data_IF_087105751991
#
_entry.id   IF_087105751991
#
_cell.length_a   1.000
_cell.length_b   1.000
_cell.length_c   1.000
_cell.angle_alpha   90.00
_cell.angle_beta   90.00
_cell.angle_gamma   90.00
#
_symmetry.space_group_name_H-M   'P 1'
#
loop_
_entity.id
_entity.type
_entity.pdbx_description
1 polymer ?
#
# COMPACT_ATOMS: atom_id res chain seq x y z
N UNK A 1 3.47 9.43 49.63
CA UNK A 1 2.74 9.34 48.00
C UNK A 1 3.35 8.55 46.69
N UNK A 2 2.05 8.05 46.41
CA UNK A 2 2.68 6.72 45.57
C UNK A 2 2.46 7.29 43.79
N UNK A 3 3.30 7.40 43.66
CA UNK A 3 2.88 8.18 41.66
C UNK A 3 3.15 7.05 41.06
N UNK A 4 1.69 7.00 40.89
CA UNK A 4 0.98 5.89 39.41
C UNK A 4 1.70 7.01 38.17
N UNK A 5 2.72 6.19 37.56
CA UNK A 5 3.15 6.53 36.06
C UNK A 5 1.85 5.76 35.57
N UNK A 6 1.08 6.62 34.65
CA UNK A 6 -0.14 6.23 33.71
C UNK A 6 1.23 6.43 32.23
N UNK A 7 1.82 4.83 31.96
CA UNK A 7 2.50 4.58 30.71
C UNK A 7 1.63 4.49 29.36
N UNK A 8 1.18 5.46 29.10
CA UNK A 8 0.46 6.19 27.40
C UNK A 8 1.00 5.15 26.46
N UNK A 9 0.61 3.88 26.70
CA UNK A 9 1.47 3.17 25.07
C UNK A 9 0.41 3.50 23.87
N UNK A 10 1.18 4.61 23.52
CA UNK A 10 0.92 4.72 22.15
C UNK A 10 0.82 3.66 21.03
N UNK A 11 -0.08 3.08 21.20
CA UNK A 11 0.32 1.74 20.14
C UNK A 11 -0.45 2.65 18.60
N UNK A 12 1.08 2.86 17.76
CA UNK A 12 1.37 2.98 16.16
C UNK A 12 0.29 2.03 15.64
N UNK A 13 -1.38 2.36 15.14
CA UNK A 13 -1.96 1.57 14.50
C UNK A 13 -1.45 2.04 13.23
N UNK A 14 -0.67 1.31 12.75
CA UNK A 14 -0.37 1.11 11.22
C UNK A 14 -1.54 0.94 10.31
N UNK A 15 -1.84 1.23 9.39
CA UNK A 15 -3.61 1.18 8.54
C UNK A 15 -3.10 0.07 8.09
N UNK A 16 -4.52 -0.53 8.21
CA UNK A 16 -4.70 -2.34 8.17
C UNK A 16 -4.25 -2.09 6.51
N UNK A 17 -3.70 -3.14 6.55
CA UNK A 17 -3.64 -4.02 5.01
C UNK A 17 -4.66 -4.28 4.52
N UNK A 18 -4.84 -4.54 2.75
CA UNK A 18 -5.86 -4.86 2.50
C UNK A 18 -5.41 -5.92 1.05
N UNK A 19 -6.50 -6.34 0.68
CA UNK A 19 -5.64 -8.10 -0.51
C UNK A 19 -5.85 -6.86 -1.57
N UNK A 20 -5.45 -6.70 -2.86
CA UNK A 20 -5.50 -6.40 -4.15
C UNK A 20 -5.64 -7.77 -5.18
N UNK A 21 -4.96 -8.61 -5.12
CA UNK A 21 -5.33 -10.10 -5.74
C UNK A 21 -4.28 -11.15 -5.06
N UNK A 22 -5.14 -11.96 -5.58
CA UNK A 22 -4.17 -13.52 -4.86
C UNK A 22 -3.95 -14.22 -5.86
N UNK A 23 -3.59 -14.36 -6.82
CA UNK A 23 -3.02 -15.06 -8.16
C UNK A 23 -2.51 -16.65 -7.41
N UNK A 24 -3.49 -17.31 -8.21
CA UNK A 24 -3.24 -18.93 -7.93
C UNK A 24 -3.06 -19.49 -9.63
N UNK A 25 -3.12 -19.16 -10.30
CA UNK A 25 -2.73 -19.91 -11.82
C UNK A 25 -1.67 -19.49 -12.39
N UNK A 26 -1.29 -20.51 -13.11
CA UNK A 26 0.86 -21.01 -14.17
C UNK A 26 1.00 -21.87 -12.64
N UNK A 27 1.03 -22.35 -11.66
CA UNK A 27 1.45 -23.36 -10.58
C UNK A 27 0.19 -23.96 -10.34
N UNK A 28 0.20 -25.44 -9.61
CA UNK A 28 -0.20 -25.95 -8.48
C UNK A 28 -0.40 -25.43 -7.61
N UNK A 29 -1.26 -25.90 -6.92
CA UNK A 29 -1.25 -25.20 -5.14
C UNK A 29 -0.50 -26.19 -4.65
N UNK A 30 -0.04 -25.68 -3.73
CA UNK A 30 0.27 -24.33 -2.95
C UNK A 30 0.38 -22.94 -3.25
N UNK A 31 1.39 -22.97 -4.19
CA UNK A 31 1.96 -21.94 -4.95
C UNK A 31 0.77 -20.78 -5.40
N UNK A 32 1.01 -19.48 -5.01
CA UNK A 32 0.19 -18.41 -5.21
C UNK A 32 1.11 -16.95 -5.33
N UNK A 33 0.60 -16.25 -5.91
CA UNK A 33 1.43 -14.56 -5.68
C UNK A 33 0.34 -14.03 -5.06
N UNK A 34 0.41 -13.23 -3.74
CA UNK A 34 -0.30 -12.40 -3.33
C UNK A 34 -0.02 -11.19 -3.33
N UNK A 35 -0.68 -9.71 -3.97
CA UNK A 35 -0.66 -8.56 -3.50
C UNK A 35 -1.51 -8.35 -2.52
N UNK A 36 -1.15 -6.77 -2.14
CA UNK A 36 -1.35 -6.01 -0.76
C UNK A 36 -1.41 -4.95 -0.93
N UNK A 37 -1.81 -3.90 -0.06
CA UNK A 37 -1.96 -2.48 -0.09
C UNK A 37 -1.64 -2.11 1.42
N UNK A 38 -1.11 -1.11 1.40
CA UNK A 38 -1.27 -0.62 3.09
C UNK A 38 -1.28 0.97 2.59
N UNK A 39 -2.16 1.92 2.71
CA UNK A 39 -2.14 3.22 2.32
C UNK A 39 -1.27 3.46 3.85
N UNK A 40 -0.68 4.66 3.42
CA UNK A 40 0.31 5.43 4.49
C UNK A 40 -0.95 6.56 5.19
N UNK A 41 -0.47 6.15 6.46
CA UNK A 41 -1.51 6.91 7.61
C UNK A 41 -0.74 8.48 7.60
N UNK A 42 0.22 8.82 6.96
CA UNK A 42 0.63 9.99 7.08
C UNK A 42 0.74 10.68 5.84
N UNK A 43 0.10 11.59 5.82
CA UNK A 43 -0.76 12.91 4.46
C UNK A 43 0.65 13.77 4.75
N UNK A 44 1.67 13.61 3.37
CA UNK A 44 3.10 14.73 3.88
C UNK A 44 2.42 16.16 3.32
N UNK A 45 1.44 15.85 3.15
CA UNK A 45 0.84 17.77 2.32
C UNK A 45 -0.07 18.56 3.62
N UNK A 46 -0.64 17.42 4.46
CA UNK A 46 -1.00 17.60 5.85
C UNK A 46 0.08 18.08 7.03
N UNK A 47 1.23 17.63 6.82
CA UNK A 47 1.99 17.57 7.72
C UNK A 47 3.19 18.90 7.33
N UNK A 48 2.64 19.26 6.30
CA UNK A 48 3.26 20.66 5.88
C UNK A 48 2.47 21.65 5.36
N UNK A 49 1.13 21.28 6.22
CA UNK A 49 0.19 22.88 6.17
C UNK A 49 -0.67 23.16 4.88
N UNK A 50 -0.83 22.02 4.21
CA UNK A 50 -1.67 22.20 2.62
C UNK A 50 -2.41 21.27 3.54
N UNK A 51 -3.82 21.70 2.52
CA UNK A 51 -4.87 20.92 2.90
C UNK A 51 -5.03 19.41 2.33
N UNK A 52 -5.22 18.48 3.42
CA UNK A 52 -5.01 16.92 2.41
C UNK A 52 -5.95 17.01 1.37
N UNK A 53 -5.02 16.47 0.60
CA UNK A 53 -6.21 16.55 -1.21
C UNK A 53 -6.86 14.82 -0.50
N UNK A 54 -7.78 14.69 -0.38
CA UNK A 54 -8.25 13.49 -0.20
C UNK A 54 -8.43 12.15 -1.22
N UNK A 55 -8.07 12.98 -2.36
CA UNK A 55 -8.05 12.31 -3.65
C UNK A 55 -6.65 12.15 -4.00
N UNK A 56 -5.43 11.94 -3.19
CA UNK A 56 -4.21 11.72 -3.42
C UNK A 56 -3.56 10.90 -2.13
N UNK A 57 -3.03 10.03 -2.95
CA UNK A 57 -2.52 8.97 -1.89
C UNK A 57 -1.18 8.05 -1.68
N UNK A 58 -0.52 8.37 -1.14
CA UNK A 58 0.41 7.35 -0.76
C UNK A 58 0.42 5.55 -0.47
N UNK A 59 0.20 4.37 -1.05
CA UNK A 59 0.37 3.46 -0.81
C UNK A 59 1.36 2.73 -1.00
N UNK A 60 1.82 2.02 0.07
CA UNK A 60 2.81 0.43 -0.17
C UNK A 60 2.04 -0.57 -0.56
N UNK A 61 2.76 -1.02 -1.89
CA UNK A 61 2.17 -2.12 -2.16
C UNK A 61 3.09 -3.30 -2.26
N UNK A 62 2.62 -4.58 -2.04
CA UNK A 62 3.77 -5.39 -1.84
C UNK A 62 3.23 -7.02 -2.41
N UNK A 63 3.97 -7.19 -3.36
CA UNK A 63 3.50 -8.85 -3.83
C UNK A 63 4.33 -9.76 -2.97
N UNK A 64 3.99 -10.99 -2.56
CA UNK A 64 4.66 -11.90 -2.05
C UNK A 64 4.40 -13.53 -2.99
N UNK A 65 5.26 -13.97 -2.99
CA UNK A 65 4.94 -15.62 -3.49
C UNK A 65 5.50 -16.26 -5.19
N UNK A 66 4.86 -16.87 -5.62
CA UNK A 66 5.52 -18.04 -6.26
C UNK A 66 6.61 -17.20 -7.57
N UNK A 67 6.12 -15.84 -7.94
CA UNK A 67 7.01 -15.31 -8.79
C UNK A 67 8.07 -14.09 -8.46
N UNK A 68 8.16 -14.21 -7.13
CA UNK A 68 9.03 -13.42 -6.49
C UNK A 68 8.58 -12.14 -5.33
N UNK A 69 9.33 -11.88 -4.88
CA UNK A 69 9.06 -10.36 -4.11
C UNK A 69 8.80 -8.58 -4.37
N UNK A 70 8.11 -8.20 -4.58
CA UNK A 70 7.43 -7.16 -5.00
C UNK A 70 7.29 -6.37 -3.86
N UNK A 71 7.65 -5.19 -3.43
CA UNK A 71 7.87 -4.05 -2.50
C UNK A 71 7.84 -2.43 -3.45
N UNK A 72 6.72 -1.49 -3.59
CA UNK A 72 6.89 -0.37 -3.83
C UNK A 72 5.62 1.19 -3.03
N UNK A 73 6.30 1.96 -2.85
CA UNK A 73 5.59 3.01 -2.83
C UNK A 73 4.77 3.73 -4.16
N UNK A 74 3.13 3.38 -4.01
CA UNK A 74 2.56 4.37 -5.09
C UNK A 74 1.96 5.27 -4.83
N UNK A 75 2.20 6.79 -5.30
CA UNK A 75 1.55 7.87 -5.63
C UNK A 75 0.47 7.79 -6.35
N UNK A 76 -0.75 7.38 -5.61
CA UNK A 76 -2.08 7.66 -6.38
C UNK A 76 -3.04 8.90 -6.08
N UNK A 77 -3.00 9.54 -7.76
CA UNK A 77 -3.95 10.72 -7.93
C UNK A 77 -5.40 9.86 -8.53
N UNK A 78 -6.28 9.97 -7.67
CA UNK A 78 -7.76 9.70 -7.42
C UNK A 78 -8.29 10.62 -8.99
N UNK A 79 -8.27 11.69 -9.36
CA UNK A 79 -8.59 12.84 -10.10
C UNK A 79 -8.21 12.80 -11.23
N UNK A 80 -6.99 12.42 -11.33
CA UNK A 80 -5.82 12.59 -12.57
C UNK A 80 -4.70 11.17 -12.88
N UNK A 81 -5.46 9.84 -13.24
CA UNK A 81 -5.24 8.83 -13.27
C UNK A 81 -3.85 8.55 -13.61
N UNK A 82 -3.66 9.05 -14.92
CA UNK A 82 -1.97 9.00 -15.74
C UNK A 82 -0.91 10.22 -15.02
N UNK A 83 -1.54 10.75 -13.59
CA UNK A 83 -0.20 11.22 -12.49
C UNK A 83 -0.15 10.52 -11.78
N UNK A 84 -0.70 9.23 -11.08
CA UNK A 84 -0.35 7.96 -10.47
C UNK A 84 0.97 7.73 -10.68
N UNK A 85 2.38 7.72 -10.01
CA UNK A 85 2.96 7.00 -9.98
C UNK A 85 3.95 6.25 -8.81
N UNK A 86 5.28 5.39 -9.35
CA UNK A 86 5.79 4.39 -8.47
C UNK A 86 6.99 5.83 -8.02
N UNK A 87 7.21 5.50 -6.55
CA UNK A 87 8.01 6.96 -6.20
C UNK A 87 9.04 5.94 -5.53
N UNK A 88 8.60 5.04 -5.68
CA UNK A 88 10.34 3.76 -5.15
C UNK A 88 9.07 2.46 -5.31
N UNK A 89 10.13 1.20 -6.49
CA UNK A 89 9.99 -0.54 -6.03
C UNK A 89 11.45 -0.71 -5.81
N UNK A 90 11.43 -2.13 -5.45
CA UNK A 90 12.48 -2.90 -5.29
C UNK A 90 11.59 -3.94 -5.05
N UNK A 91 12.81 -5.11 -5.40
CA UNK A 91 12.25 -6.58 -4.94
C UNK A 91 12.94 -7.52 -6.10
N UNK A 92 12.43 -8.94 -6.10
CA UNK A 92 13.12 -9.69 -7.48
C UNK A 92 12.04 -9.16 -8.68
N UNK A 93 10.57 -8.81 -8.08
CA UNK A 93 9.38 -8.57 -9.49
C UNK A 93 9.93 -6.85 -9.37
N UNK A 94 9.54 -6.23 -10.41
CA UNK A 94 9.22 -4.88 -11.21
C UNK A 94 7.91 -4.47 -11.01
N UNK A 95 7.63 -2.75 -11.20
CA UNK A 95 7.11 -2.21 -11.07
C UNK A 95 5.58 -2.17 -12.15
N UNK A 96 6.61 -2.55 -13.37
CA UNK A 96 5.53 -3.67 -14.68
C UNK A 96 5.45 -4.60 -14.10
N UNK A 97 5.31 -5.40 -13.10
CA UNK A 97 5.41 -6.51 -12.78
C UNK A 97 3.63 -7.23 -11.93
N UNK A 98 3.47 -5.22 -11.63
CA UNK A 98 2.39 -5.20 -10.73
C UNK A 98 1.02 -5.50 -11.55
N UNK A 99 0.22 -6.47 -11.72
CA UNK A 99 -0.79 -6.69 -12.39
C UNK A 99 -2.07 -5.87 -12.44
N UNK A 100 -2.54 -5.38 -13.62
CA UNK A 100 -3.50 -3.81 -13.53
C UNK A 100 -4.91 -4.21 -12.97
N UNK A 101 -5.09 -5.88 -12.48
CA UNK A 101 -6.04 -5.97 -12.16
C UNK A 101 -5.99 -5.49 -10.43
N UNK A 102 -4.59 -5.37 -10.08
CA UNK A 102 -4.18 -5.24 -8.22
C UNK A 102 -4.49 -3.80 -8.30
N UNK A 103 -4.13 -3.26 -9.28
CA UNK A 103 -4.01 -1.26 -9.80
C UNK A 103 -5.38 -0.99 -9.77
N UNK A 104 -6.11 -1.65 -10.39
CA UNK A 104 -7.76 -1.66 -10.72
C UNK A 104 -8.78 -1.64 -9.54
N UNK A 105 -7.93 -2.42 -8.22
CA UNK A 105 -8.57 -2.74 -6.87
C UNK A 105 -8.17 -1.85 -6.05
N UNK A 106 -6.85 -1.72 -6.02
CA UNK A 106 -6.50 -0.22 -4.99
C UNK A 106 -6.99 0.93 -5.48
N UNK A 107 -7.51 1.19 -6.78
CA UNK A 107 -8.36 2.15 -7.13
C UNK A 107 -9.56 2.23 -6.34
N UNK A 108 -10.59 1.27 -6.53
CA UNK A 108 -11.39 0.81 -6.22
C UNK A 108 -11.74 1.11 -4.39
N UNK A 109 -11.03 0.53 -3.41
CA UNK A 109 -10.83 0.89 -2.62
C UNK A 109 -10.27 2.43 -1.87
N UNK A 110 -9.89 3.65 -2.69
CA UNK A 110 -9.58 4.24 -2.16
C UNK A 110 -10.04 5.60 -2.73
N UNK A 111 -10.17 5.54 -4.14
CA UNK A 111 -10.76 6.89 -4.98
C UNK A 111 -12.19 7.55 -5.12
#
# INVERSE_FOLDING_TARGET
>A
MLTVVLAFANAAHAAPSFLLLFDETDLAPPYHQRWTATPADFNWAEANGAVSDASRHEVYVRGDGKKGDFYGVLYLDCVTPQYSEWLVSGGYLTATDVPPDAIAKLRQELC
#
